data_IF_585283317494
#
_entry.id   IF_585283317494
#
_cell.length_a   1.000
_cell.length_b   1.000
_cell.length_c   1.000
_cell.angle_alpha   90.00
_cell.angle_beta   90.00
_cell.angle_gamma   90.00
#
_symmetry.space_group_name_H-M   'P 1'
#
loop_
_entity.id
_entity.type
_entity.pdbx_description
1 polymer ?
#
# COMPACT_ATOMS: atom_id res chain seq x y z
N UNK A 1 -25.63 -8.19 22.21
CA UNK A 1 -24.22 -8.17 22.48
C UNK A 1 -24.20 -6.94 21.64
N UNK A 2 -23.39 -5.56 22.16
CA UNK A 2 -22.97 -4.87 20.86
C UNK A 2 -21.91 -5.44 20.12
N UNK A 3 -21.45 -4.67 19.02
CA UNK A 3 -19.99 -4.98 18.52
C UNK A 3 -18.77 -3.99 18.57
N UNK A 4 -17.37 -4.64 18.90
CA UNK A 4 -16.51 -3.55 18.90
C UNK A 4 -16.17 -2.85 17.44
N UNK A 5 -15.36 -2.17 17.86
CA UNK A 5 -14.56 -0.70 16.57
C UNK A 5 -14.19 -1.58 14.89
N UNK A 6 -13.52 -3.02 15.85
CA UNK A 6 -12.88 -3.58 15.05
C UNK A 6 -13.52 -4.69 13.64
N UNK A 7 -14.79 -5.39 14.85
CA UNK A 7 -15.77 -5.75 14.26
C UNK A 7 -16.48 -5.33 13.35
N UNK A 8 -17.42 -4.39 13.50
CA UNK A 8 -17.81 -2.65 12.46
C UNK A 8 -17.16 -2.26 11.38
N UNK A 9 -15.94 -2.35 11.26
CA UNK A 9 -14.82 -2.15 10.23
C UNK A 9 -14.96 -3.02 9.23
N UNK A 10 -14.11 -4.63 10.04
CA UNK A 10 -14.28 -6.03 9.41
C UNK A 10 -15.55 -6.11 8.80
N UNK A 11 -16.58 -6.33 9.72
CA UNK A 11 -18.46 -6.21 8.54
C UNK A 11 -18.35 -5.27 7.43
N UNK A 12 -17.87 -3.87 7.28
CA UNK A 12 -17.72 -3.03 6.43
C UNK A 12 -17.13 -3.06 5.25
N UNK A 13 -16.20 -4.13 5.31
CA UNK A 13 -15.26 -4.57 4.34
C UNK A 13 -15.30 -6.03 4.23
N UNK A 14 -16.48 -6.13 4.36
CA UNK A 14 -16.37 -8.05 4.50
C UNK A 14 -16.82 -8.01 2.94
N UNK A 15 -16.25 -9.44 2.06
CA UNK A 15 -16.90 -9.55 0.69
C UNK A 15 -17.59 -11.24 0.88
N UNK A 16 -16.47 -12.40 1.13
CA UNK A 16 -16.50 -13.13 1.41
C UNK A 16 -16.28 -14.64 2.54
N UNK A 17 -16.88 -15.25 3.17
CA UNK A 17 -16.25 -16.35 3.77
C UNK A 17 -17.07 -16.75 4.76
N UNK A 18 -16.52 -17.16 5.88
CA UNK A 18 -16.82 -17.05 7.59
C UNK A 18 -16.92 -16.30 8.71
N UNK A 19 -17.13 -15.37 8.91
CA UNK A 19 -16.86 -14.18 10.28
C UNK A 19 -17.11 -16.00 11.17
N UNK A 20 -15.69 -16.73 11.64
CA UNK A 20 -15.84 -17.03 12.57
C UNK A 20 -14.11 -17.28 13.18
N UNK A 21 -13.42 -17.04 14.06
CA UNK A 21 -12.50 -17.30 14.30
C UNK A 21 -11.85 -18.24 14.03
N UNK A 22 -10.23 -18.24 13.04
CA UNK A 22 -9.76 -19.51 12.64
C UNK A 22 -9.86 -20.11 11.67
N UNK A 23 -11.08 -19.53 11.31
CA UNK A 23 -11.84 -19.41 9.20
C UNK A 23 -11.18 -18.31 8.50
N UNK A 24 -11.14 -18.39 6.79
CA UNK A 24 -10.58 -17.69 6.22
C UNK A 24 -11.45 -16.77 5.52
N UNK A 25 -11.59 -15.23 5.93
CA UNK A 25 -12.51 -14.80 5.07
C UNK A 25 -11.83 -13.10 3.80
N UNK A 26 -12.45 -13.06 3.10
CA UNK A 26 -12.06 -12.38 1.98
C UNK A 26 -12.58 -10.97 2.80
N UNK A 27 -11.59 -9.56 2.52
CA UNK A 27 -12.02 -8.55 2.77
C UNK A 27 -11.48 -7.28 1.58
N UNK A 28 -12.05 -6.18 1.53
CA UNK A 28 -11.91 -5.46 0.16
C UNK A 28 -10.47 -4.86 1.38
N UNK A 29 -9.74 -4.51 0.54
CA UNK A 29 -8.61 -3.48 1.00
C UNK A 29 -9.08 -1.88 -0.04
N UNK A 30 -8.78 -1.16 0.81
CA UNK A 30 -9.35 0.35 0.78
C UNK A 30 -8.35 0.84 0.03
N UNK A 31 -7.35 1.08 0.96
CA UNK A 31 -6.00 1.34 0.66
C UNK A 31 -4.54 0.28 0.49
N UNK A 32 -3.79 1.01 0.04
CA UNK A 32 -2.03 0.34 0.47
C UNK A 32 -0.88 1.33 0.49
N UNK A 33 0.01 0.98 1.24
CA UNK A 33 0.80 1.30 1.51
C UNK A 33 2.05 0.52 1.38
N UNK A 34 2.80 0.96 0.27
CA UNK A 34 4.37 0.55 0.43
C UNK A 34 5.70 1.64 1.01
N UNK A 35 6.57 0.86 0.96
CA UNK A 35 7.97 2.20 1.24
C UNK A 35 8.92 1.33 0.37
N UNK A 36 9.65 1.69 0.55
CA UNK A 36 10.98 1.89 -0.84
C UNK A 36 11.76 0.29 -0.56
N UNK A 37 12.43 -0.09 1.10
CA UNK A 37 12.41 -0.99 0.49
C UNK A 37 11.53 -2.21 0.86
N UNK A 38 10.31 -2.41 0.55
CA UNK A 38 9.24 -3.32 0.20
C UNK A 38 8.66 -3.72 -0.86
N UNK A 39 8.56 -1.87 -1.64
CA UNK A 39 7.83 -1.83 -2.70
C UNK A 39 8.63 -2.34 -4.06
N UNK A 40 9.61 -2.27 -4.10
CA UNK A 40 10.13 -3.11 -5.57
C UNK A 40 9.55 -4.12 -5.67
N UNK A 41 9.81 -5.18 -4.81
CA UNK A 41 9.49 -6.85 -4.65
C UNK A 41 8.20 -6.33 -5.12
N UNK A 42 7.47 -5.58 -3.99
CA UNK A 42 6.47 -5.62 -4.10
C UNK A 42 5.45 -5.29 -5.59
N UNK A 43 5.92 -4.34 -6.42
CA UNK A 43 5.47 -4.39 -7.64
C UNK A 43 6.21 -4.85 -8.76
N UNK A 44 7.47 -5.38 -8.59
CA UNK A 44 7.95 -6.67 -9.67
C UNK A 44 6.79 -7.51 -9.59
N UNK A 45 6.24 -8.11 -8.97
CA UNK A 45 4.93 -8.97 -8.38
C UNK A 45 3.40 -8.78 -9.29
N UNK A 46 3.37 -7.59 -9.13
CA UNK A 46 2.31 -6.68 -9.27
C UNK A 46 2.11 -6.68 -10.82
N UNK A 47 3.51 -6.05 -11.50
CA UNK A 47 3.13 -6.60 -12.99
C UNK A 47 3.64 -8.06 -13.23
N UNK A 48 3.94 -8.98 -12.62
CA UNK A 48 3.98 -10.18 -13.22
C UNK A 48 2.95 -10.83 -13.16
N UNK A 49 1.68 -10.35 -12.36
CA UNK A 49 0.50 -10.66 -12.27
C UNK A 49 -0.59 -10.21 -13.49
N UNK A 50 0.42 -9.26 -14.11
CA UNK A 50 -0.40 -8.64 -15.76
C UNK A 50 -1.57 -7.74 -15.49
N UNK A 51 -1.47 -7.18 -13.98
CA UNK A 51 -2.77 -6.52 -13.61
C UNK A 51 -2.24 -4.93 -13.71
N UNK A 52 -3.48 -4.09 -15.23
CA UNK A 52 -3.32 -2.84 -15.61
C UNK A 52 -2.82 -1.98 -14.92
N UNK A 53 -3.89 -1.61 -14.05
CA UNK A 53 -3.76 -1.06 -12.61
C UNK A 53 -4.43 -1.25 -11.46
N UNK A 54 -3.59 -0.67 -10.41
CA UNK A 54 -4.10 -0.80 -8.93
C UNK A 54 -5.73 -0.74 -9.11
N UNK A 55 -6.16 -1.41 -8.20
CA UNK A 55 -7.61 -2.03 -7.63
C UNK A 55 -8.21 -1.29 -6.52
N UNK A 56 -7.24 -0.82 -5.44
CA UNK A 56 -8.00 -0.25 -4.31
C UNK A 56 -8.30 1.14 -4.75
N UNK A 57 -8.92 2.28 -3.42
CA UNK A 57 -9.19 3.40 -3.82
C UNK A 57 -7.58 4.47 -3.70
N UNK A 58 -7.16 4.33 -2.89
CA UNK A 58 -5.48 4.47 -2.73
C UNK A 58 -4.73 3.64 -2.69
N UNK A 59 -3.80 3.92 -3.45
CA UNK A 59 -2.01 2.94 -3.51
C UNK A 59 -1.27 4.10 -2.92
N UNK A 60 0.13 4.35 -2.65
CA UNK A 60 1.31 4.84 -2.63
C UNK A 60 2.63 3.82 -2.00
N UNK A 61 3.36 4.67 -3.11
CA UNK A 61 4.67 4.09 -2.45
C UNK A 61 5.14 4.91 -2.42
N UNK A 62 5.91 4.92 -0.99
CA UNK A 62 6.93 6.03 -0.71
C UNK A 62 8.04 5.71 -0.53
N UNK A 63 9.05 6.98 -0.44
CA UNK A 63 10.49 6.79 -0.66
C UNK A 63 11.50 7.50 0.56
N UNK A 64 11.45 6.44 2.03
CA UNK A 64 11.53 7.17 3.27
C UNK A 64 12.87 6.22 4.24
N UNK A 65 12.99 4.94 3.45
CA UNK A 65 13.78 4.18 4.22
C UNK A 65 15.20 4.36 3.84
N UNK A 66 15.34 4.13 2.32
CA UNK A 66 17.13 4.64 1.48
C UNK A 66 17.11 5.76 1.13
N UNK A 67 17.10 6.75 1.26
CA UNK A 67 16.98 8.00 1.11
C UNK A 67 18.62 8.43 1.29
N UNK A 68 19.38 8.05 1.44
CA UNK A 68 20.88 7.66 1.62
C UNK A 68 21.22 7.17 0.15
N UNK A 69 21.43 7.45 -0.77
CA UNK A 69 21.75 7.20 -1.61
C UNK A 69 23.70 6.58 -1.23
N UNK A 70 23.97 5.42 -1.27
CA UNK A 70 25.04 5.06 -0.92
C UNK A 70 25.20 3.77 -2.42
N UNK A 71 25.57 4.25 -3.46
CA UNK A 71 25.92 3.51 -4.45
C UNK A 71 24.64 3.94 -5.60
N UNK A 72 24.46 3.08 -6.75
CA UNK A 72 23.56 2.98 -7.76
C UNK A 72 22.42 2.29 -7.41
N UNK A 73 22.06 1.76 -6.88
CA UNK A 73 20.91 0.14 -6.52
C UNK A 73 19.72 1.29 -6.03
N UNK A 74 19.85 2.18 -4.88
CA UNK A 74 18.58 2.93 -4.45
C UNK A 74 18.31 4.06 -5.40
N UNK A 75 18.84 4.62 -6.30
CA UNK A 75 18.51 5.01 -7.49
C UNK A 75 17.94 4.95 -8.66
N UNK A 76 18.22 3.39 -8.75
CA UNK A 76 17.75 2.69 -10.13
C UNK A 76 16.33 2.57 -8.94
N UNK A 77 16.17 1.46 -7.69
CA UNK A 77 15.12 1.58 -7.07
C UNK A 77 13.58 2.38 -7.10
N UNK A 78 14.43 3.68 -6.35
CA UNK A 78 13.21 5.11 -6.19
C UNK A 78 12.97 5.49 -8.06
N UNK A 79 13.60 5.02 -8.85
CA UNK A 79 13.04 5.50 -10.78
C UNK A 79 12.29 4.32 -10.89
N UNK A 80 12.63 3.10 -10.77
CA UNK A 80 11.61 1.72 -10.73
C UNK A 80 10.60 2.07 -9.91
N UNK A 81 10.32 2.65 -8.66
CA UNK A 81 9.39 2.55 -8.38
C UNK A 81 8.35 4.00 -8.74
N UNK A 82 8.83 5.74 -8.78
CA UNK A 82 8.49 6.30 -9.76
C UNK A 82 7.65 5.95 -11.02
N UNK A 83 8.48 4.85 -12.35
CA UNK A 83 8.00 4.84 -13.27
C UNK A 83 6.55 3.66 -13.33
N UNK A 84 7.17 2.55 -12.22
CA UNK A 84 5.75 1.61 -11.81
C UNK A 84 4.89 2.29 -11.54
N UNK A 85 4.80 3.24 -10.27
CA UNK A 85 3.88 4.11 -9.96
C UNK A 85 2.64 4.96 -10.64
N UNK A 86 3.60 5.37 -11.98
CA UNK A 86 3.13 6.16 -12.65
C UNK A 86 2.60 5.44 -13.68
N UNK A 87 2.90 4.26 -14.04
CA UNK A 87 2.30 3.42 -15.03
C UNK A 87 1.32 2.64 -14.65
N UNK A 88 0.98 2.11 -12.82
CA UNK A 88 -0.09 1.54 -12.89
C UNK A 88 -0.70 2.17 -11.89
N UNK A 89 -0.64 3.69 -11.79
CA UNK A 89 -2.06 4.68 -11.10
C UNK A 89 -1.72 4.82 -9.58
N UNK A 90 -0.40 4.54 -8.75
CA UNK A 90 -0.06 4.32 -7.55
C UNK A 90 0.45 6.01 -7.24
N UNK A 91 0.24 6.68 -6.09
CA UNK A 91 1.04 7.65 -5.67
C UNK A 91 2.30 6.89 -5.57
N UNK A 92 3.17 8.45 -6.18
CA UNK A 92 4.76 8.41 -5.68
C UNK A 92 5.08 9.55 -4.60
N UNK A 93 5.18 8.99 -3.56
CA UNK A 93 6.17 9.56 -2.42
C UNK A 93 7.11 10.49 -2.26
N UNK A 94 7.93 11.46 -2.65
CA UNK A 94 9.22 11.49 -3.28
C UNK A 94 10.11 11.28 -1.66
N UNK A 95 11.19 11.02 -1.96
CA UNK A 95 12.49 11.29 -1.02
C UNK A 95 12.15 11.87 -0.35
N UNK A 96 12.37 12.63 1.29
CA UNK A 96 12.40 13.73 1.62
C UNK A 96 10.71 14.22 2.28
N UNK A 97 10.04 13.65 1.41
CA UNK A 97 8.17 14.37 2.22
C UNK A 97 7.69 13.65 3.16
N UNK A 98 8.47 12.66 3.86
CA UNK A 98 8.62 12.56 5.37
C UNK A 98 8.02 10.90 5.25
N UNK A 99 8.35 10.59 6.82
CA UNK A 99 7.90 8.97 6.84
C UNK A 99 6.52 8.68 6.54
N UNK A 100 6.62 7.35 5.92
CA UNK A 100 4.87 7.25 5.30
C UNK A 100 4.34 6.58 6.15
N UNK A 101 4.14 6.28 7.51
CA UNK A 101 2.82 6.46 8.04
C UNK A 101 2.65 7.69 8.74
N UNK A 102 3.41 8.80 8.64
CA UNK A 102 3.07 10.17 9.24
C UNK A 102 2.53 10.33 8.04
N UNK A 103 3.22 10.92 6.86
CA UNK A 103 2.09 11.07 5.67
C UNK A 103 1.22 10.41 5.14
N UNK A 104 1.07 9.63 5.66
CA UNK A 104 -0.25 8.87 4.93
C UNK A 104 -1.10 9.34 6.00
N UNK A 105 -0.93 9.36 7.44
CA UNK A 105 -2.23 9.68 8.41
C UNK A 105 -2.56 11.45 8.11
N UNK A 106 -1.67 11.86 7.75
CA UNK A 106 -1.77 12.98 7.24
C UNK A 106 -2.59 13.51 6.38
N UNK A 107 -2.64 12.32 5.32
CA UNK A 107 -2.92 12.83 3.94
C UNK A 107 -4.42 12.18 3.46
N UNK A 108 -4.19 10.73 3.80
CA UNK A 108 -5.21 9.75 3.58
C UNK A 108 -5.94 8.92 4.63
N UNK A 109 -5.53 9.03 5.96
CA UNK A 109 -5.83 8.45 6.53
C UNK A 109 -7.65 9.16 7.23
N UNK A 110 -8.50 7.98 7.22
CA UNK A 110 -9.56 8.07 7.32
C UNK A 110 -10.01 7.04 8.10
N UNK A 111 -11.50 7.45 9.05
CA UNK A 111 -11.94 6.62 9.94
C UNK A 111 -12.91 5.38 9.31
N UNK A 112 -12.74 4.17 9.32
CA UNK A 112 -13.57 3.15 9.22
C UNK A 112 -13.18 2.56 7.76
#
# INVERSE_FOLDING_TARGET
MGRNIVEKIMKNHYVSGKMKPGQEVAVRIDQTLTQDATGTMAYLQFEAMDVPRVKTEISVSYVDHNTLQEGFENADDHLYLQTVAAKHGIYYSRAGNGICHQVHLERFGIPG
#
